data_IF_144674475952
#
_entry.id   IF_144674475952
#
_cell.length_a   1.000
_cell.length_b   1.000
_cell.length_c   1.000
_cell.angle_alpha   90.00
_cell.angle_beta   90.00
_cell.angle_gamma   90.00
#
_symmetry.space_group_name_H-M   'P 1'
#
loop_
_entity.id
_entity.type
_entity.pdbx_description
1 polymer ?
#
# COMPACT_ATOMS: atom_id res chain seq x y z
N UNK A 1 -17.99 -5.97 7.95
CA UNK A 1 -16.90 -7.23 7.80
C UNK A 1 -17.04 -7.99 6.50
N UNK A 2 -17.93 -7.61 6.14
CA UNK A 2 -18.35 -8.17 4.01
C UNK A 2 -17.75 -7.16 2.89
N UNK A 3 -17.96 -6.08 3.77
CA UNK A 3 -17.34 -4.67 2.80
C UNK A 3 -15.74 -4.59 2.96
N UNK A 4 -15.57 -4.88 4.17
CA UNK A 4 -13.72 -5.00 4.63
C UNK A 4 -13.33 -5.74 3.77
N UNK A 5 -13.71 -6.93 3.91
CA UNK A 5 -13.10 -8.03 2.77
C UNK A 5 -13.08 -7.66 1.06
N UNK A 6 -14.24 -7.25 0.86
CA UNK A 6 -14.61 -7.03 -0.49
C UNK A 6 -13.31 -5.97 -1.01
N UNK A 7 -12.91 -5.14 -0.24
CA UNK A 7 -12.01 -3.49 -0.16
C UNK A 7 -10.43 -4.33 -0.44
N UNK A 8 -10.49 -5.42 0.47
CA UNK A 8 -9.13 -5.97 0.67
C UNK A 8 -9.16 -6.95 -0.71
N UNK A 9 -10.20 -7.24 -0.80
CA UNK A 9 -9.96 -8.24 -2.31
C UNK A 9 -9.56 -7.06 -3.55
N UNK A 10 -10.27 -5.83 -3.66
CA UNK A 10 -9.82 -4.96 -4.37
C UNK A 10 -8.40 -4.28 -4.75
N UNK A 11 -8.02 -3.99 -3.57
CA UNK A 11 -7.02 -3.81 -2.70
C UNK A 11 -5.79 -4.43 -3.35
N UNK A 12 -6.08 -5.57 -3.26
CA UNK A 12 -5.48 -7.37 -3.60
C UNK A 12 -5.14 -7.11 -5.37
N UNK A 13 -6.24 -6.87 -5.81
CA UNK A 13 -6.19 -7.27 -7.31
C UNK A 13 -5.52 -5.99 -8.07
N UNK A 14 -5.81 -4.57 -7.35
CA UNK A 14 -5.33 -3.56 -7.89
C UNK A 14 -3.30 -3.28 -7.45
N UNK A 15 -3.00 -4.26 -6.48
CA UNK A 15 -1.62 -4.34 -6.29
C UNK A 15 -0.83 -5.00 -7.40
N UNK A 16 -1.39 -5.93 -7.99
CA UNK A 16 -1.42 -6.52 -8.60
C UNK A 16 -0.91 -6.57 -10.05
N UNK A 17 -2.00 -5.21 -10.32
CA UNK A 17 -1.45 -4.73 -11.66
C UNK A 17 -0.30 -3.70 -11.37
N UNK A 18 -0.69 -2.59 -10.97
CA UNK A 18 0.74 -1.70 -10.12
C UNK A 18 1.72 -2.52 -10.32
N UNK A 19 2.21 -4.03 -9.30
CA UNK A 19 3.08 -4.40 -9.31
C UNK A 19 3.52 -4.80 -10.58
N UNK A 20 2.76 -5.41 -12.05
CA UNK A 20 3.20 -6.19 -12.86
C UNK A 20 3.44 -4.62 -14.04
N UNK A 21 3.08 -3.25 -13.76
CA UNK A 21 3.47 -1.79 -14.22
C UNK A 21 5.07 -1.63 -14.06
N UNK A 22 5.37 -2.05 -12.77
CA UNK A 22 6.30 -1.59 -11.97
C UNK A 22 7.07 -2.59 -12.33
N UNK A 23 7.20 -3.38 -12.43
CA UNK A 23 8.39 -4.52 -13.06
C UNK A 23 8.37 -4.71 -14.07
N UNK A 24 7.56 -4.39 -15.15
CA UNK A 24 8.05 -4.15 -16.56
C UNK A 24 8.10 -2.73 -17.08
N UNK A 25 8.31 -1.65 -16.32
CA UNK A 25 8.71 -0.16 -16.26
C UNK A 25 10.25 -0.23 -16.51
N UNK A 26 10.51 0.73 -17.81
CA UNK A 26 11.90 0.32 -18.40
C UNK A 26 12.60 1.49 -18.84
N UNK A 27 11.71 2.51 -18.23
CA UNK A 27 12.09 4.39 -18.39
C UNK A 27 11.24 4.98 -19.22
N UNK A 28 10.14 4.33 -19.60
CA UNK A 28 9.15 5.03 -21.02
C UNK A 28 8.25 6.13 -20.30
N UNK A 29 7.94 7.41 -20.54
CA UNK A 29 6.87 7.96 -20.03
C UNK A 29 5.69 7.65 -20.03
N UNK A 30 5.25 6.39 -20.66
CA UNK A 30 4.18 5.62 -20.86
C UNK A 30 4.13 4.83 -19.40
N UNK A 31 5.12 4.24 -19.60
CA UNK A 31 5.27 3.49 -18.61
C UNK A 31 5.39 3.96 -16.93
N UNK A 32 5.87 4.92 -17.22
CA UNK A 32 5.56 5.84 -15.32
C UNK A 32 4.41 6.39 -15.21
N UNK A 33 3.83 7.02 -16.52
CA UNK A 33 2.09 7.24 -16.39
C UNK A 33 1.59 5.87 -15.97
N UNK A 34 1.47 4.77 -16.51
CA UNK A 34 0.65 3.65 -16.14
C UNK A 34 1.01 3.44 -14.81
N UNK A 35 1.96 3.47 -14.05
CA UNK A 35 2.22 3.37 -12.70
C UNK A 35 1.40 4.50 -11.58
N UNK A 36 1.66 5.70 -12.44
CA UNK A 36 0.96 6.90 -11.57
C UNK A 36 -0.50 6.48 -11.19
N UNK A 37 -1.13 6.52 -12.88
CA UNK A 37 -2.30 6.10 -12.44
C UNK A 37 -2.87 4.97 -11.70
N UNK A 38 -2.50 3.58 -11.87
CA UNK A 38 -2.25 2.54 -10.93
C UNK A 38 -2.43 3.47 -9.32
N UNK A 39 -1.21 3.76 -9.27
CA UNK A 39 -0.67 4.30 -7.63
C UNK A 39 -1.99 5.10 -7.25
N UNK A 40 -2.54 6.33 -8.59
CA UNK A 40 -4.14 7.04 -7.67
C UNK A 40 -5.15 5.87 -7.83
N UNK A 41 -5.11 4.83 -8.23
CA UNK A 41 -6.15 3.78 -8.24
C UNK A 41 -6.19 3.08 -6.63
N UNK A 42 -4.97 2.95 -6.26
CA UNK A 42 -4.59 2.28 -5.09
C UNK A 42 -5.23 3.35 -3.99
N UNK A 43 -4.51 4.15 -3.89
CA UNK A 43 -4.54 5.30 -2.76
C UNK A 43 -6.46 5.55 -2.94
N UNK A 44 -6.99 5.34 -3.89
CA UNK A 44 -8.67 6.18 -3.60
C UNK A 44 -9.17 4.38 -3.19
N UNK A 45 -8.62 3.17 -3.77
CA UNK A 45 -9.30 2.41 -2.85
C UNK A 45 -8.74 2.20 -1.04
N UNK A 46 -7.43 2.76 -0.90
CA UNK A 46 -7.13 2.31 0.44
C UNK A 46 -8.49 3.67 1.01
N UNK A 47 -8.45 4.97 0.79
CA UNK A 47 -9.64 5.96 1.52
C UNK A 47 -10.64 5.23 1.49
N UNK A 48 -11.10 4.53 0.32
CA UNK A 48 -12.37 3.92 0.76
C UNK A 48 -12.71 2.64 1.69
N UNK A 49 -11.58 1.68 1.58
CA UNK A 49 -11.16 0.96 2.53
C UNK A 49 -11.75 1.52 3.82
N UNK A 50 -10.85 2.50 4.02
CA UNK A 50 -10.26 3.32 5.62
C UNK A 50 -12.39 3.79 5.62
N UNK A 51 -12.39 4.73 4.78
CA UNK A 51 -14.16 4.98 5.33
C UNK A 51 -15.11 4.01 5.58
N UNK A 52 -15.30 3.00 5.29
CA UNK A 52 -15.90 1.30 5.23
C UNK A 52 -15.37 0.87 6.13
N UNK A 53 -14.23 1.12 7.09
CA UNK A 53 -13.41 0.46 7.95
C UNK A 53 -14.10 1.35 9.45
N UNK A 54 -14.08 2.61 8.91
CA UNK A 54 -14.66 3.46 10.20
C UNK A 54 -15.88 4.06 10.56
N UNK A 55 -16.72 3.18 9.13
CA UNK A 55 -18.62 3.13 9.12
C UNK A 55 -18.54 1.41 10.16
N UNK A 56 -17.67 0.48 9.93
CA UNK A 56 -17.73 -0.40 10.73
C UNK A 56 -17.20 -0.70 12.07
N UNK A 57 -18.92 -1.66 12.90
CA UNK A 57 -18.46 -1.93 14.45
C UNK A 57 -17.68 -2.25 14.59
N UNK A 58 -16.57 -1.94 16.03
CA UNK A 58 -15.87 -2.76 16.47
C UNK A 58 -16.00 -4.49 16.63
N UNK A 59 -14.74 -5.22 15.75
CA UNK A 59 -14.87 -6.45 16.09
C UNK A 59 -14.69 -7.04 17.40
N UNK A 60 -16.09 -7.97 17.53
CA UNK A 60 -16.47 -8.96 18.82
C UNK A 60 -15.28 -9.62 18.97
N UNK A 61 -14.98 -10.65 17.99
CA UNK A 61 -13.87 -11.33 18.33
C UNK A 61 -12.84 -11.27 17.42
N UNK A 62 -11.31 -11.72 17.96
CA UNK A 62 -10.03 -11.69 17.32
C UNK A 62 -10.64 -12.58 15.97
N UNK A 63 -11.14 -13.39 15.34
CA UNK A 63 -11.10 -14.09 14.61
C UNK A 63 -11.09 -13.42 13.45
N UNK A 64 -11.93 -12.54 13.45
CA UNK A 64 -12.30 -11.86 12.62
C UNK A 64 -11.50 -10.32 12.01
N UNK A 65 -10.53 -10.21 13.35
CA UNK A 65 -9.41 -9.24 13.10
C UNK A 65 -8.53 -10.15 12.11
N UNK A 66 -8.03 -11.46 12.77
CA UNK A 66 -6.61 -12.48 12.04
C UNK A 66 -7.06 -12.34 10.85
N UNK A 67 -8.25 -12.98 10.61
CA UNK A 67 -8.72 -13.02 9.39
C UNK A 67 -8.86 -11.87 8.37
N UNK A 68 -9.29 -10.91 8.39
CA UNK A 68 -8.70 -9.45 7.87
C UNK A 68 -7.02 -8.98 7.64
N UNK A 69 -6.12 -9.67 8.80
CA UNK A 69 -4.71 -9.06 8.93
C UNK A 69 -4.18 -10.18 7.72
N UNK A 70 -4.51 -11.35 7.84
CA UNK A 70 -4.28 -12.78 7.10
C UNK A 70 -4.73 -12.59 5.54
N UNK A 71 -5.68 -11.74 5.45
CA UNK A 71 -5.97 -11.21 3.91
C UNK A 71 -5.16 -9.86 3.46
N UNK A 72 -4.57 -9.13 4.07
CA UNK A 72 -3.71 -8.00 3.75
C UNK A 72 -2.12 -8.78 4.20
N UNK A 73 -1.79 -9.74 4.10
CA UNK A 73 -0.16 -10.59 4.16
C UNK A 73 0.15 -10.59 3.21
N UNK A 74 -1.11 -11.35 1.98
CA UNK A 74 -0.07 -11.18 0.28
C UNK A 74 -0.21 -9.72 0.39
N UNK A 75 -1.12 -8.90 0.31
CA UNK A 75 -0.73 -7.52 0.06
C UNK A 75 0.21 -6.72 0.05
N UNK A 76 0.87 -7.52 1.62
CA UNK A 76 2.02 -7.05 2.37
C UNK A 76 3.20 -6.81 1.19
N UNK A 77 3.20 -8.58 1.14
CA UNK A 77 4.62 -9.34 -0.33
C UNK A 77 4.73 -8.24 -1.15
N UNK A 78 3.15 -8.17 -2.00
CA UNK A 78 3.64 -7.63 -2.83
C UNK A 78 3.84 -6.00 -3.31
N UNK A 79 3.29 -5.14 -2.58
CA UNK A 79 3.85 -3.89 -2.10
C UNK A 79 5.02 -3.92 -1.86
N UNK A 80 6.02 -4.60 -0.84
CA UNK A 80 6.76 -4.16 -0.45
C UNK A 80 7.64 -4.79 -1.96
N UNK A 81 7.63 -5.80 -2.55
CA UNK A 81 8.35 -6.14 -3.57
C UNK A 81 8.02 -5.20 -4.14
N UNK A 82 7.25 -4.23 -4.84
CA UNK A 82 7.10 -3.66 -5.98
C UNK A 82 7.30 -1.89 -5.78
N UNK A 83 7.41 -2.04 -4.34
CA UNK A 83 8.41 -0.82 -3.67
C UNK A 83 9.49 -0.88 -3.82
N UNK A 84 10.43 -2.15 -3.38
CA UNK A 84 11.72 -2.24 -3.67
C UNK A 84 12.38 -2.32 -5.22
N UNK A 85 11.20 -2.48 -6.09
CA UNK A 85 11.19 -2.39 -7.40
C UNK A 85 11.47 -0.96 -8.45
N UNK A 86 10.28 -0.14 -7.48
CA UNK A 86 10.39 1.26 -7.87
C UNK A 86 12.05 1.82 -7.23
N UNK A 87 12.59 1.50 -6.46
CA UNK A 87 13.85 2.55 -5.88
C UNK A 87 15.35 1.54 -6.82
N UNK A 88 14.94 0.53 -7.11
CA UNK A 88 15.62 -0.56 -8.27
C UNK A 88 15.78 0.67 -9.71
N UNK A 89 14.53 1.17 -9.54
CA UNK A 89 14.05 1.39 -11.42
C UNK A 89 14.65 3.32 -11.07
N UNK A 90 15.21 3.64 -9.93
CA UNK A 90 15.24 5.01 -9.66
C UNK A 90 15.79 5.95 -10.83
N UNK A 91 17.00 5.43 -11.47
CA UNK A 91 17.67 5.80 -12.60
C UNK A 91 16.86 6.18 -13.89
N UNK A 92 15.95 5.09 -13.99
CA UNK A 92 14.88 5.19 -15.00
C UNK A 92 13.74 6.66 -15.02
N UNK A 93 13.25 6.62 -13.41
CA UNK A 93 12.71 7.42 -13.19
C UNK A 93 13.08 9.18 -13.77
N UNK A 94 14.45 9.14 -13.15
CA UNK A 94 14.98 9.92 -13.51
C UNK A 94 15.77 10.47 -14.94
N UNK A 95 15.38 9.62 -15.81
CA UNK A 95 15.75 9.71 -17.21
C UNK A 95 14.70 10.06 -17.72
N UNK A 96 13.38 10.18 -17.11
CA UNK A 96 12.27 11.07 -18.33
C UNK A 96 11.81 12.07 -17.12
N UNK A 97 12.79 12.46 -16.51
CA UNK A 97 12.09 13.66 -15.11
C UNK A 97 10.89 13.05 -14.44
N UNK A 98 10.42 11.82 -14.17
CA UNK A 98 9.36 11.41 -13.95
C UNK A 98 9.61 11.61 -11.91
N UNK A 99 11.07 11.63 -11.38
CA UNK A 99 10.80 11.23 -10.10
C UNK A 99 10.26 12.40 -9.06
N UNK A 100 9.73 13.58 -9.67
CA UNK A 100 8.53 14.00 -9.01
C UNK A 100 7.26 13.82 -8.48
N UNK A 101 7.05 13.03 -9.99
CA UNK A 101 5.35 12.25 -9.66
C UNK A 101 5.50 11.20 -8.99
N UNK A 102 6.97 10.22 -8.86
CA UNK A 102 6.61 9.48 -8.64
C UNK A 102 7.17 9.41 -6.65
N UNK A 103 7.57 10.03 -6.47
CA UNK A 103 7.72 10.60 -4.91
C UNK A 103 6.30 11.12 -4.47
N UNK A 104 6.04 11.95 -5.39
CA UNK A 104 4.21 12.28 -4.85
C UNK A 104 3.52 11.46 -4.71
N UNK A 105 3.43 9.94 -5.69
CA UNK A 105 2.45 9.01 -5.23
C UNK A 105 2.78 8.03 -4.67
N UNK A 106 4.11 8.21 -4.07
CA UNK A 106 4.69 6.59 -2.85
C UNK A 106 4.19 7.66 -2.02
N UNK A 107 4.58 8.91 -1.24
CA UNK A 107 4.02 9.57 0.29
C UNK A 107 2.27 9.81 -0.23
N UNK A 108 1.72 9.98 -0.91
CA UNK A 108 -0.12 9.70 -1.03
C UNK A 108 -0.28 8.29 -0.77
N UNK A 109 -0.04 7.44 -1.58
CA UNK A 109 0.08 5.99 -1.32
C UNK A 109 0.52 5.04 -0.08
N UNK A 110 1.55 5.63 0.66
CA UNK A 110 1.96 5.49 2.13
C UNK A 110 1.03 6.16 2.82
N UNK A 111 0.43 7.20 2.68
CA UNK A 111 -0.05 7.45 4.02
C UNK A 111 -1.79 6.82 3.92
N UNK A 112 -2.12 6.79 2.53
CA UNK A 112 -3.31 5.89 2.88
C UNK A 112 -3.21 4.60 2.96
N UNK A 113 -2.36 3.80 2.85
CA UNK A 113 -1.89 2.70 3.08
C UNK A 113 -2.06 2.44 4.57
N UNK A 114 -0.85 3.30 5.02
CA UNK A 114 -1.04 2.85 6.48
C UNK A 114 -1.97 3.37 7.01
N UNK A 115 -3.18 4.29 6.71
CA UNK A 115 -4.01 4.96 7.48
C UNK A 115 -5.45 3.89 7.33
N UNK A 116 -5.17 3.33 6.30
CA UNK A 116 -6.14 2.06 6.37
C UNK A 116 -6.12 1.19 7.09
N UNK A 117 -4.51 0.42 7.43
CA UNK A 117 -4.27 -0.27 8.98
C UNK A 117 -4.11 0.13 9.74
N UNK A 118 -3.84 1.90 10.62
CA UNK A 118 -4.68 2.30 11.70
C UNK A 118 -6.41 2.54 11.87
N UNK A 119 -6.84 2.50 10.42
CA UNK A 119 -8.42 2.46 10.97
C UNK A 119 -8.91 0.58 11.02
N UNK A 120 -8.24 -0.21 10.62
CA UNK A 120 -8.54 -1.39 11.19
C UNK A 120 -7.72 -2.25 12.15
N UNK A 121 -6.45 -1.38 13.30
CA UNK A 121 -6.35 -1.45 14.19
C UNK A 121 -7.67 -0.63 15.23
N UNK A 122 -8.21 -0.28 14.93
CA UNK A 122 -8.98 1.08 16.08
C UNK A 122 -10.47 0.38 16.11
N UNK A 123 -10.47 -0.50 15.42
CA UNK A 123 -11.75 -1.60 15.35
C UNK A 123 -11.31 -2.81 15.74
N UNK A 124 -10.17 -3.04 16.30
CA UNK A 124 -9.80 -4.61 16.99
C UNK A 124 -9.57 -4.12 18.52
N UNK A 125 -10.37 -4.71 19.51
CA UNK A 125 -10.78 -5.07 20.96
C UNK A 125 -9.38 -5.46 21.92
N UNK A 126 -8.66 -6.78 20.67
CA UNK A 126 -7.96 -7.79 21.52
C UNK A 126 -6.16 -6.95 21.24
N UNK A 127 -5.51 -6.62 22.60
CA UNK A 127 -4.61 -6.18 22.61
C UNK A 127 -3.13 -6.81 21.75
N UNK A 128 -3.69 -8.24 21.86
CA UNK A 128 -2.37 -8.62 21.12
C UNK A 128 -2.41 -8.45 19.26
N UNK A 129 -4.03 -9.07 18.91
CA UNK A 129 -4.17 -8.59 17.64
C UNK A 129 -3.95 -6.81 17.31
N UNK A 130 -4.25 -6.46 17.80
CA UNK A 130 -3.61 -4.95 18.23
C UNK A 130 -2.40 -4.96 17.76
N UNK A 131 -1.86 -5.73 18.43
CA UNK A 131 0.36 -5.20 18.49
C UNK A 131 0.82 -5.97 17.44
N UNK A 132 -0.48 -6.61 16.48
CA UNK A 132 -0.46 -7.62 14.99
C UNK A 132 -0.29 -6.23 14.00
N UNK A 133 -1.47 -5.84 14.06
CA UNK A 133 -2.06 -4.79 12.87
C UNK A 133 -0.70 -3.56 13.48
N UNK A 134 0.13 -2.99 14.65
CA UNK A 134 0.78 -1.98 14.77
C UNK A 134 2.23 -2.45 14.27
N UNK A 135 2.39 -3.82 14.14
CA UNK A 135 3.38 -4.48 13.49
C UNK A 135 3.50 -3.88 11.83
N UNK A 136 2.13 -4.58 11.29
CA UNK A 136 1.64 -4.50 9.89
C UNK A 136 2.17 -3.04 9.37
N UNK A 137 1.69 -1.86 10.07
CA UNK A 137 1.44 -0.50 10.06
C UNK A 137 3.14 0.35 9.97
N UNK A 138 3.97 -0.49 10.44
CA UNK A 138 5.24 -0.39 10.98
C UNK A 138 6.28 -0.48 9.86
N UNK A 139 5.67 -2.17 9.48
CA UNK A 139 6.42 -2.64 8.14
C UNK A 139 5.84 -2.02 6.68
N UNK A 140 5.19 -1.46 6.83
CA UNK A 140 4.50 -0.77 5.20
C UNK A 140 5.06 0.97 5.40
N UNK A 141 5.29 1.52 6.99
CA UNK A 141 5.54 2.84 6.77
C UNK A 141 7.18 3.04 6.38
N UNK A 142 8.18 1.79 7.22
CA UNK A 142 9.50 1.41 6.84
C UNK A 142 9.60 1.42 5.29
N UNK A 143 9.18 0.62 4.71
CA UNK A 143 9.04 0.13 3.27
C UNK A 143 8.72 1.39 2.19
N UNK A 144 7.50 2.34 2.72
CA UNK A 144 7.59 3.45 1.45
C UNK A 144 8.59 4.68 2.32
N UNK A 145 8.64 4.80 3.67
CA UNK A 145 10.05 5.35 3.91
C UNK A 145 11.48 5.11 3.19
N UNK A 146 11.91 4.03 3.28
CA UNK A 146 13.13 3.35 2.53
C UNK A 146 13.21 3.22 0.51
N UNK A 147 11.89 3.34 0.72
CA UNK A 147 11.91 3.24 -1.13
C UNK A 147 11.49 4.86 -2.08
N UNK A 148 11.14 5.35 -1.00
CA UNK A 148 11.57 7.36 -1.31
C UNK A 148 12.79 7.78 -0.56
N UNK A 149 13.52 7.02 -0.40
CA UNK A 149 14.79 7.65 0.62
C UNK A 149 15.79 7.39 -0.31
N UNK A 150 15.60 6.00 -1.12
CA UNK A 150 16.48 5.41 -2.02
C UNK A 150 16.25 6.66 -3.33
N UNK A 151 15.03 6.92 -4.08
CA UNK A 151 14.45 7.41 -4.87
C UNK A 151 15.36 8.77 -5.08
N UNK A 152 15.47 9.40 -3.77
CA UNK A 152 15.64 10.72 -3.38
C UNK A 152 17.79 11.10 -3.19
N UNK A 153 18.16 9.42 -2.47
CA UNK A 153 19.23 9.46 -2.80
C UNK A 153 20.07 8.76 -4.06
N UNK A 154 19.51 8.33 -4.75
CA UNK A 154 19.96 7.69 -5.61
C UNK A 154 21.29 6.71 -5.47
N UNK A 155 20.86 5.76 -4.38
CA UNK A 155 21.04 4.39 -4.28
C UNK A 155 20.55 3.54 -4.61
#
# INVERSE_FOLDING_TARGET
MATIQADITNISSLLVTWDNDVNAFSGTTDGANAIHADSVALESAFQTATTDTQATTNFTTDMNALLVLGQMENSSTILVGGLTQIAEKSANFTSINGTATILSDLSSLGAAATGFIAAISDIITDPEVVAQATQFETTWSAAFGDAISDIQTGL
#
